data_IF_066658548263
#
_entry.id   IF_066658548263
#
_cell.length_a   1.000
_cell.length_b   1.000
_cell.length_c   1.000
_cell.angle_alpha   90.00
_cell.angle_beta   90.00
_cell.angle_gamma   90.00
#
_symmetry.space_group_name_H-M   'P 1'
#
loop_
_entity.id
_entity.type
_entity.pdbx_description
1 polymer ?
#
# COMPACT_ATOMS: atom_id res chain seq x y z
N UNK A 1 35.83 -29.99 -13.71
CA UNK A 1 34.21 -29.47 -13.56
C UNK A 1 34.02 -28.87 -12.33
N UNK A 2 34.14 -27.68 -12.33
CA UNK A 2 33.22 -26.99 -11.10
C UNK A 2 32.08 -27.10 -10.88
N UNK A 3 31.20 -27.87 -10.34
CA UNK A 3 29.64 -28.23 -9.63
C UNK A 3 29.70 -26.52 -8.94
N UNK A 4 28.59 -25.58 -10.25
CA UNK A 4 28.07 -24.87 -9.94
C UNK A 4 27.21 -25.07 -8.66
N UNK A 5 27.70 -24.83 -7.20
CA UNK A 5 26.88 -24.35 -6.16
C UNK A 5 26.22 -23.36 -6.33
N UNK A 6 24.88 -23.73 -6.56
CA UNK A 6 23.36 -23.16 -7.21
C UNK A 6 23.52 -21.91 -6.48
N UNK A 7 23.78 -21.20 -6.52
CA UNK A 7 24.25 -19.15 -6.10
C UNK A 7 22.67 -19.28 -5.54
N UNK A 8 22.51 -18.97 -3.91
CA UNK A 8 21.67 -18.91 -3.20
C UNK A 8 21.21 -17.40 -3.16
N UNK A 9 19.88 -16.90 -4.08
CA UNK A 9 19.81 -15.76 -4.31
C UNK A 9 18.77 -15.09 -3.29
N UNK A 10 19.08 -13.45 -2.89
CA UNK A 10 18.53 -12.84 -1.82
C UNK A 10 17.49 -12.43 -2.75
N UNK A 11 16.21 -12.18 -2.02
CA UNK A 11 14.95 -11.68 -2.31
C UNK A 11 14.62 -10.62 -1.19
N UNK A 12 14.53 -9.36 -1.62
CA UNK A 12 14.32 -8.53 -0.35
C UNK A 12 12.67 -8.25 -0.56
N UNK A 13 12.19 -8.26 0.81
CA UNK A 13 10.27 -8.18 0.26
C UNK A 13 9.92 -7.08 1.07
N UNK A 14 9.51 -6.03 0.41
CA UNK A 14 8.74 -4.67 1.09
C UNK A 14 7.39 -4.88 1.12
N UNK A 15 7.11 -4.57 2.35
CA UNK A 15 5.43 -4.75 2.30
C UNK A 15 5.28 -3.45 2.97
N UNK A 16 4.37 -3.02 2.75
CA UNK A 16 3.70 -1.54 2.44
C UNK A 16 2.36 -2.05 2.90
N UNK A 17 2.09 -1.39 4.52
CA UNK A 17 0.81 -1.30 5.27
C UNK A 17 -0.48 -0.63 4.39
N UNK A 18 -1.53 -0.89 4.84
CA UNK A 18 -2.69 -0.08 4.23
C UNK A 18 -2.54 1.60 4.93
N UNK A 19 -3.15 2.51 4.74
CA UNK A 19 -3.24 4.04 5.48
C UNK A 19 -4.58 3.79 5.98
N UNK A 20 -5.35 3.36 7.11
CA UNK A 20 -6.43 4.08 8.22
C UNK A 20 -5.76 4.58 9.14
N UNK A 21 -6.77 4.60 9.85
CA UNK A 21 -6.98 4.95 11.61
C UNK A 21 -5.82 4.19 12.62
N UNK A 22 -4.71 4.91 12.56
CA UNK A 22 -3.92 3.64 13.60
C UNK A 22 -3.09 2.60 13.10
N UNK A 23 -3.47 2.59 11.96
CA UNK A 23 -2.43 1.35 11.27
C UNK A 23 -1.42 2.01 10.82
N UNK A 24 -0.32 0.89 10.92
CA UNK A 24 0.70 0.53 11.05
C UNK A 24 1.99 -0.44 10.48
N UNK A 25 2.75 -0.83 10.87
CA UNK A 25 3.84 -2.07 10.34
C UNK A 25 3.29 -3.04 11.16
N UNK A 26 2.71 -3.05 12.36
CA UNK A 26 1.87 -3.85 13.16
C UNK A 26 1.07 -4.81 12.41
N UNK A 27 0.42 -4.19 11.34
CA UNK A 27 -0.79 -4.80 10.57
C UNK A 27 0.11 -6.18 9.99
N UNK A 28 1.55 -5.98 9.79
CA UNK A 28 1.94 -7.56 8.65
C UNK A 28 2.32 -8.34 10.18
N UNK A 29 2.38 -8.00 11.50
CA UNK A 29 3.23 -8.74 12.60
C UNK A 29 2.70 -10.25 12.51
N UNK A 30 1.15 -10.52 12.36
CA UNK A 30 1.01 -12.17 11.94
C UNK A 30 1.37 -12.59 10.77
N UNK A 31 1.72 -11.98 9.21
CA UNK A 31 2.09 -12.49 8.07
C UNK A 31 3.20 -13.01 8.45
N UNK A 32 4.50 -11.37 9.12
CA UNK A 32 5.93 -12.03 9.23
C UNK A 32 6.02 -13.27 10.22
N UNK A 33 5.02 -13.32 11.51
CA UNK A 33 5.28 -14.59 11.90
C UNK A 33 4.52 -16.15 10.85
N UNK A 34 3.81 -16.06 9.87
CA UNK A 34 3.86 -17.66 9.04
C UNK A 34 5.04 -17.10 8.10
N UNK A 35 4.99 -15.90 7.72
CA UNK A 35 6.14 -16.02 6.57
C UNK A 35 7.35 -17.03 7.70
N UNK A 36 7.88 -16.66 8.72
CA UNK A 36 9.07 -16.89 9.66
C UNK A 36 8.67 -18.71 9.84
N UNK A 37 7.09 -18.73 9.90
CA UNK A 37 7.05 -20.26 10.15
C UNK A 37 7.54 -21.31 8.93
N UNK A 38 6.67 -20.96 7.76
CA UNK A 38 6.23 -21.44 6.75
C UNK A 38 7.96 -21.79 5.93
N UNK A 39 8.50 -20.74 5.71
CA UNK A 39 9.66 -20.60 4.91
C UNK A 39 10.63 -21.23 5.37
N UNK A 40 11.00 -22.18 4.43
CA UNK A 40 12.10 -23.09 4.83
C UNK A 40 13.04 -22.53 3.51
N UNK A 41 14.55 -22.42 4.21
CA UNK A 41 15.47 -22.13 3.60
C UNK A 41 16.08 -22.73 2.36
N UNK A 42 16.05 -22.40 0.75
CA UNK A 42 16.14 -23.38 -0.26
C UNK A 42 17.01 -22.31 -1.02
N UNK A 43 16.78 -22.11 -2.55
CA UNK A 43 17.72 -21.69 -3.35
C UNK A 43 17.91 -20.37 -3.23
N UNK A 44 16.92 -19.88 -2.44
CA UNK A 44 16.65 -18.20 -2.24
C UNK A 44 16.71 -17.97 -0.69
N UNK A 45 17.16 -16.45 -0.20
CA UNK A 45 16.93 -16.07 1.26
C UNK A 45 15.79 -15.45 0.78
N UNK A 46 15.37 -14.95 2.11
CA UNK A 46 14.50 -13.82 2.28
C UNK A 46 14.61 -12.76 3.52
N UNK A 47 14.83 -12.08 2.71
CA UNK A 47 14.93 -10.06 3.85
C UNK A 47 13.73 -9.86 3.65
N UNK A 48 12.87 -9.63 4.58
CA UNK A 48 11.38 -9.32 4.82
C UNK A 48 11.33 -7.64 5.84
N UNK A 49 11.18 -6.65 4.76
CA UNK A 49 11.26 -5.31 5.05
C UNK A 49 9.67 -4.80 5.31
N UNK A 50 9.34 -4.62 7.04
CA UNK A 50 7.66 -3.93 7.00
C UNK A 50 7.75 -2.45 7.81
N UNK A 51 8.67 -1.52 6.95
CA UNK A 51 8.19 0.13 7.88
C UNK A 51 7.10 0.65 8.28
N UNK A 52 6.86 1.24 8.98
CA UNK A 52 5.77 2.52 9.03
C UNK A 52 5.90 3.65 8.03
N UNK A 53 4.89 3.71 7.02
CA UNK A 53 4.81 5.00 6.51
C UNK A 53 5.15 6.37 6.99
N UNK A 54 5.87 7.18 6.55
CA UNK A 54 5.43 8.85 6.72
C UNK A 54 4.31 9.13 7.46
N UNK A 55 4.59 9.57 8.38
CA UNK A 55 3.21 10.46 9.00
C UNK A 55 1.94 8.78 9.55
N UNK A 56 2.62 8.12 9.69
CA UNK A 56 2.25 6.41 10.05
C UNK A 56 2.52 5.95 11.18
N UNK A 57 2.27 5.89 12.40
CA UNK A 57 2.84 5.05 13.92
C UNK A 57 3.94 5.72 13.86
N UNK A 58 4.78 4.99 14.36
CA UNK A 58 6.30 5.36 14.44
C UNK A 58 6.65 6.17 13.88
N UNK A 59 6.51 6.40 12.44
CA UNK A 59 7.40 7.21 11.37
C UNK A 59 6.33 8.87 11.44
N UNK A 60 5.63 9.24 12.03
CA UNK A 60 4.56 10.07 12.32
C UNK A 60 5.19 11.93 12.85
N UNK A 61 6.40 11.56 13.21
CA UNK A 61 7.04 12.94 13.08
C UNK A 61 8.15 12.97 12.07
N UNK A 62 7.57 13.74 11.04
CA UNK A 62 8.65 14.51 10.37
C UNK A 62 8.64 15.85 10.87
N UNK A 63 9.68 15.82 11.76
CA UNK A 63 10.38 16.86 12.19
C UNK A 63 11.66 16.86 11.04
N UNK A 64 11.84 17.60 10.08
CA UNK A 64 12.98 17.68 9.26
C UNK A 64 13.83 18.82 10.50
N UNK A 65 14.66 18.09 11.20
CA UNK A 65 16.00 18.78 11.55
C UNK A 65 16.88 19.24 10.96
N UNK A 66 17.08 20.58 10.72
CA UNK A 66 18.61 21.34 9.62
C UNK A 66 19.77 20.81 10.47
N UNK A 67 20.12 21.22 9.87
CA UNK A 67 21.90 20.77 10.21
C UNK A 67 22.07 21.32 11.35
N UNK A 68 21.55 22.47 11.58
CA UNK A 68 22.27 22.98 12.85
C UNK A 68 21.10 23.03 14.40
N UNK A 69 20.25 21.37 13.73
CA UNK A 69 19.50 21.11 15.02
C UNK A 69 18.05 22.11 15.31
N UNK A 70 17.61 22.86 14.50
CA UNK A 70 16.68 23.78 14.23
C UNK A 70 15.62 22.75 13.44
N UNK A 71 14.31 22.64 13.99
CA UNK A 71 13.10 22.74 13.53
C UNK A 71 12.83 23.08 12.49
N UNK A 72 13.07 22.67 11.21
CA UNK A 72 12.23 23.45 10.02
C UNK A 72 11.02 23.74 9.93
N UNK A 73 10.42 22.78 10.49
CA UNK A 73 8.75 22.68 10.30
C UNK A 73 8.10 22.79 11.63
N UNK A 74 8.46 23.71 12.09
CA UNK A 74 7.47 24.15 13.57
C UNK A 74 6.07 24.79 13.06
N UNK A 75 6.30 24.90 11.83
CA UNK A 75 4.88 25.52 11.40
C UNK A 75 3.88 25.26 9.89
N UNK A 76 4.56 23.86 8.93
CA UNK A 76 4.15 23.67 8.12
C UNK A 76 3.79 21.96 7.82
N UNK A 77 2.84 21.58 8.28
CA UNK A 77 2.19 20.18 8.12
C UNK A 77 2.23 19.44 6.46
N UNK A 78 3.02 18.55 6.17
CA UNK A 78 3.72 18.29 5.40
C UNK A 78 2.23 17.74 4.40
N UNK A 79 1.70 17.97 3.31
CA UNK A 79 0.93 17.06 2.69
C UNK A 79 1.45 15.77 2.00
N UNK A 80 1.46 14.54 2.56
CA UNK A 80 2.17 13.46 2.18
C UNK A 80 1.37 12.49 0.91
N UNK A 81 2.03 12.67 -0.02
CA UNK A 81 1.37 11.64 -1.33
C UNK A 81 2.59 11.23 -1.95
N UNK A 82 2.18 10.39 -2.90
CA UNK A 82 2.66 9.11 -3.69
C UNK A 82 4.23 9.09 -3.71
N UNK A 83 4.71 10.09 -4.45
CA UNK A 83 6.37 10.49 -4.23
C UNK A 83 6.79 10.37 -2.61
N UNK A 84 6.33 10.96 -1.90
CA UNK A 84 6.89 11.07 -0.52
C UNK A 84 6.85 9.59 0.23
N UNK A 85 6.08 9.34 -0.15
CA UNK A 85 6.15 7.17 0.18
C UNK A 85 6.88 6.57 -0.88
N UNK A 86 6.91 6.63 -2.01
CA UNK A 86 7.65 6.04 -2.63
C UNK A 86 9.11 6.27 -2.60
N UNK A 87 9.73 7.69 -2.14
CA UNK A 87 10.82 8.29 -2.19
C UNK A 87 11.29 7.62 -0.84
N UNK A 88 10.83 7.41 0.19
CA UNK A 88 10.87 6.92 1.78
C UNK A 88 11.28 5.49 1.67
N UNK A 89 10.54 4.88 1.11
CA UNK A 89 10.99 3.23 0.81
C UNK A 89 12.09 3.23 0.11
N UNK A 90 12.20 4.11 -1.31
CA UNK A 90 13.33 3.68 -2.02
C UNK A 90 14.65 3.81 -1.29
N UNK A 91 14.87 4.98 -0.42
CA UNK A 91 15.81 5.85 0.05
C UNK A 91 16.30 4.16 1.17
N UNK A 92 15.32 3.84 2.15
CA UNK A 92 15.27 2.37 2.60
C UNK A 92 16.41 1.29 2.18
N UNK A 93 14.79 1.07 0.95
CA UNK A 93 15.76 -0.28 0.34
C UNK A 93 17.13 0.22 -0.22
N UNK A 94 17.51 1.36 -0.44
CA UNK A 94 18.98 1.65 -0.69
C UNK A 94 19.94 1.26 0.35
N UNK A 95 19.48 2.25 1.72
CA UNK A 95 20.15 1.77 2.88
C UNK A 95 20.31 -0.01 2.99
N UNK A 96 19.53 -0.71 3.13
CA UNK A 96 19.32 -2.16 3.10
C UNK A 96 20.62 -2.86 1.87
N UNK A 97 20.33 -2.30 1.02
CA UNK A 97 21.41 -2.79 -0.20
C UNK A 97 22.52 -2.36 0.47
N UNK A 98 23.58 -1.78 0.82
CA UNK A 98 24.58 -0.93 1.38
C UNK A 98 24.74 -1.60 2.68
N UNK A 99 24.15 -2.37 3.31
CA UNK A 99 24.13 -3.86 4.27
C UNK A 99 23.54 -5.15 4.32
N UNK A 100 23.53 -5.25 2.67
CA UNK A 100 22.51 -6.85 2.65
C UNK A 100 22.71 -6.87 1.28
N UNK A 101 23.54 -8.11 0.60
CA UNK A 101 23.18 -7.96 -0.84
C UNK A 101 21.91 -8.86 -1.15
N UNK A 102 21.11 -8.09 -1.82
CA UNK A 102 19.34 -8.16 -2.07
C UNK A 102 19.81 -8.36 -3.75
N UNK A 103 19.52 -9.32 -4.42
CA UNK A 103 19.96 -9.41 -5.96
C UNK A 103 18.34 -9.16 -6.51
N UNK A 104 17.44 -8.95 -6.11
CA UNK A 104 15.79 -8.37 -6.32
C UNK A 104 14.69 -8.13 -5.41
N UNK A 105 14.14 -7.43 -5.71
CA UNK A 105 12.83 -6.94 -4.80
C UNK A 105 11.78 -7.47 -5.08
N UNK A 106 10.49 -7.97 -4.52
CA UNK A 106 9.32 -7.91 -4.35
C UNK A 106 8.82 -7.30 -3.72
N UNK A 107 7.80 -6.04 -4.31
CA UNK A 107 7.05 -4.95 -3.34
C UNK A 107 5.51 -5.33 -2.90
N UNK A 108 5.24 -5.28 -1.61
CA UNK A 108 4.24 -6.12 -1.80
C UNK A 108 3.22 -4.91 -0.92
N UNK A 109 1.70 -4.56 -1.56
CA UNK A 109 0.72 -3.46 -0.53
C UNK A 109 -0.44 -3.84 -0.50
N UNK A 110 -1.49 -3.23 0.51
CA UNK A 110 -2.45 -3.98 0.33
C UNK A 110 -3.22 -2.64 -0.17
N UNK A 111 -4.51 -2.47 -0.64
CA UNK A 111 -5.59 -1.61 -0.79
C UNK A 111 -5.63 -0.33 -1.30
N UNK A 112 -5.79 1.06 -1.03
CA UNK A 112 -5.46 2.04 -1.62
C UNK A 112 -4.03 2.48 -1.95
N UNK A 113 -3.24 1.87 -1.13
CA UNK A 113 -1.83 1.72 -0.77
C UNK A 113 -0.68 1.40 -2.03
N UNK A 114 -1.71 1.03 -3.31
CA UNK A 114 -1.04 -0.05 -4.38
C UNK A 114 -0.15 0.63 -5.23
N UNK A 115 -0.64 2.34 -5.82
CA UNK A 115 0.07 3.11 -6.32
C UNK A 115 1.28 3.15 -5.75
N UNK A 116 2.02 3.08 -4.44
CA UNK A 116 3.12 3.10 -3.84
C UNK A 116 3.83 1.98 -4.41
N UNK A 117 3.74 1.15 -4.82
CA UNK A 117 4.77 -0.13 -4.91
C UNK A 117 4.33 -0.32 -6.33
N UNK A 118 3.74 0.43 -7.38
CA UNK A 118 3.72 0.67 -8.86
C UNK A 118 4.57 2.10 -9.16
N UNK A 119 4.39 2.90 -8.53
CA UNK A 119 5.37 4.16 -8.49
C UNK A 119 7.06 3.19 -8.43
N UNK A 120 7.27 2.95 -7.02
CA UNK A 120 8.61 2.88 -6.47
C UNK A 120 9.44 1.71 -7.65
N UNK A 121 8.58 0.42 -8.73
CA UNK A 121 8.81 -0.24 -9.31
C UNK A 121 9.03 0.56 -10.48
N UNK A 122 8.15 1.95 -11.09
CA UNK A 122 8.49 2.28 -12.77
C UNK A 122 9.80 3.28 -11.60
N UNK A 123 9.79 4.04 -10.87
CA UNK A 123 11.07 4.84 -11.02
C UNK A 123 12.37 3.58 -10.95
N UNK A 124 12.26 2.60 -10.28
CA UNK A 124 13.69 1.88 -10.25
C UNK A 124 13.87 1.71 -11.88
N UNK A 125 12.39 0.66 -12.75
CA UNK A 125 12.62 0.98 -14.17
C UNK A 125 13.51 2.33 -14.68
N UNK A 126 12.95 3.24 -14.31
CA UNK A 126 13.09 4.48 -15.20
C UNK A 126 15.10 4.83 -15.28
N UNK A 127 15.43 4.32 -13.58
CA UNK A 127 16.65 4.61 -13.37
C UNK A 127 17.72 3.11 -14.29
N UNK A 128 17.04 2.46 -14.37
CA UNK A 128 17.83 1.07 -15.51
C UNK A 128 18.15 1.86 -16.51
N UNK A 129 19.93 1.71 -16.89
CA UNK A 129 20.13 2.59 -18.18
C UNK A 129 20.01 1.21 -19.48
N UNK A 130 20.12 2.16 -20.19
CA UNK A 130 19.87 1.24 -21.88
C UNK A 130 21.12 -0.22 -22.19
N UNK A 131 21.61 -0.16 -21.49
CA UNK A 131 22.67 -1.39 -21.20
C UNK A 131 22.30 -2.70 -19.97
N UNK A 132 20.74 -2.06 -19.16
CA UNK A 132 20.30 -3.32 -18.61
C UNK A 132 21.06 -3.17 -16.98
N UNK A 133 21.95 -2.26 -16.77
CA UNK A 133 22.77 -1.76 -15.76
C UNK A 133 21.73 -0.94 -15.05
N UNK A 134 21.85 -1.23 -13.65
CA UNK A 134 20.80 -0.40 -12.94
C UNK A 134 21.70 1.06 -12.92
N UNK A 135 21.59 2.19 -12.59
CA UNK A 135 23.21 3.30 -12.98
C UNK A 135 23.50 3.57 -11.45
N UNK A 136 23.02 3.05 -10.51
CA UNK A 136 23.87 3.36 -9.06
C UNK A 136 24.26 1.98 -8.78
N UNK A 137 24.01 0.70 -9.02
CA UNK A 137 24.45 -0.44 -8.50
C UNK A 137 23.00 -1.65 -7.73
N UNK A 138 21.52 -0.04 -7.61
CA UNK A 138 20.72 -0.78 -7.26
C UNK A 138 20.20 -2.18 -7.26
N UNK A 139 19.27 -2.39 -6.41
CA UNK A 139 18.63 -4.02 -7.25
C UNK A 139 17.31 -4.15 -7.65
N UNK A 140 17.09 -4.94 -9.07
CA UNK A 140 15.66 -4.59 -9.94
C UNK A 140 14.51 -4.56 -8.77
N UNK A 141 13.50 -4.26 -9.16
CA UNK A 141 12.10 -4.88 -8.49
C UNK A 141 11.60 -5.63 -9.91
N UNK A 142 11.86 -6.41 -9.30
CA UNK A 142 10.90 -7.79 -10.00
C UNK A 142 9.55 -8.19 -10.38
N UNK A 143 8.90 -7.99 -8.83
CA UNK A 143 7.87 -8.43 -8.68
C UNK A 143 7.15 -7.40 -7.67
N UNK A 144 5.73 -7.23 -8.41
CA UNK A 144 4.66 -6.74 -7.44
C UNK A 144 3.67 -7.55 -7.06
N UNK A 145 3.35 -7.42 -5.87
CA UNK A 145 2.02 -8.24 -5.36
C UNK A 145 1.38 -7.47 -4.71
N UNK A 146 -0.29 -7.08 -5.28
CA UNK A 146 -1.38 -6.05 -4.80
C UNK A 146 -1.97 -7.17 -4.17
N UNK A 147 -2.51 -6.29 -3.09
CA UNK A 147 -3.54 -7.06 -2.43
C UNK A 147 -4.69 -6.24 -1.79
N UNK A 148 -6.19 -6.62 -2.17
CA UNK A 148 -7.16 -6.51 -1.89
C UNK A 148 -7.09 -4.97 -2.94
N UNK A 149 -6.73 -4.91 -3.80
CA UNK A 149 -6.92 -4.03 -5.18
C UNK A 149 -8.10 -3.13 -5.21
N UNK A 150 -8.13 -1.70 -5.23
CA UNK A 150 -9.29 -1.00 -5.57
C UNK A 150 -9.34 -1.46 -7.51
N UNK A 151 -10.67 -0.81 -7.79
CA UNK A 151 -11.45 -0.98 -9.11
C UNK A 151 -10.19 -0.10 -9.97
N UNK A 152 -9.77 -0.55 -11.46
CA UNK A 152 -8.70 -0.42 -12.49
C UNK A 152 -9.19 1.55 -12.26
N UNK A 153 -10.30 2.10 -12.27
CA UNK A 153 -10.67 3.33 -12.72
C UNK A 153 -9.88 4.49 -11.56
N UNK A 154 -9.90 3.71 -9.87
CA UNK A 154 -8.97 4.07 -9.23
C UNK A 154 -7.34 5.00 -9.34
N UNK A 155 -6.73 3.65 -10.78
CA UNK A 155 -5.28 3.81 -10.83
C UNK A 155 -5.36 4.74 -12.55
N UNK A 156 -6.90 4.84 -13.09
CA UNK A 156 -6.84 5.61 -13.88
C UNK A 156 -7.36 7.29 -13.82
N UNK A 157 -7.86 7.42 -12.68
CA UNK A 157 -8.30 8.34 -12.25
C UNK A 157 -7.79 9.52 -12.17
N UNK A 158 -6.92 11.10 -12.35
CA UNK A 158 -6.12 11.99 -11.71
C UNK A 158 -7.09 12.62 -10.93
N UNK A 159 -6.21 12.95 -9.98
CA UNK A 159 -6.99 13.96 -8.60
C UNK A 159 -6.37 15.37 -8.94
N UNK A 160 -7.56 16.17 -8.83
CA UNK A 160 -7.42 17.67 -8.53
C UNK A 160 -6.20 18.20 -7.61
N UNK A 161 -4.98 18.50 -8.06
CA UNK A 161 -4.35 18.93 -7.20
C UNK A 161 -4.61 20.19 -6.17
N UNK A 162 -5.27 20.80 -6.47
CA UNK A 162 -5.68 21.82 -5.66
C UNK A 162 -7.18 21.63 -4.84
N UNK A 163 -7.93 20.75 -4.79
CA UNK A 163 -8.78 20.23 -4.06
C UNK A 163 -8.08 18.86 -3.13
N UNK A 164 -7.08 18.31 -3.52
CA UNK A 164 -6.45 17.68 -2.53
C UNK A 164 -6.04 18.60 -1.73
N UNK A 165 -5.20 19.55 -2.14
CA UNK A 165 -4.57 20.32 -1.15
C UNK A 165 -6.07 21.18 -0.45
N UNK A 166 -6.88 21.33 -0.78
CA UNK A 166 -8.11 22.42 0.34
C UNK A 166 -8.65 21.44 0.97
N UNK A 167 -8.79 20.01 0.81
CA UNK A 167 -9.38 18.95 1.62
C UNK A 167 -8.60 18.71 2.47
N UNK A 168 -7.01 18.62 2.65
CA UNK A 168 -5.93 18.05 3.35
C UNK A 168 -5.93 19.33 4.38
N UNK A 169 -6.02 20.66 3.88
CA UNK A 169 -5.95 21.58 4.64
C UNK A 169 -6.76 21.62 5.40
N UNK A 170 -8.02 21.33 5.48
CA UNK A 170 -9.30 21.63 6.43
C UNK A 170 -9.11 20.02 7.09
N UNK A 171 -8.69 18.75 7.11
CA UNK A 171 -8.19 17.98 7.50
C UNK A 171 -7.27 18.62 8.62
N UNK A 172 -6.60 18.67 7.86
CA UNK A 172 -4.98 18.48 8.73
C UNK A 172 -4.95 20.09 10.12
N UNK A 173 -5.84 21.16 9.65
CA UNK A 173 -5.56 21.88 10.20
C UNK A 173 -7.06 23.08 10.78
N UNK A 174 -8.20 22.18 10.26
CA UNK A 174 -9.32 22.35 10.80
C UNK A 174 -9.79 21.76 12.03
N UNK A 175 -11.04 22.67 12.99
CA UNK A 175 -11.42 21.89 14.01
C UNK A 175 -11.85 20.36 13.71
N UNK A 176 -12.82 20.94 12.41
CA UNK A 176 -13.34 19.40 11.53
C UNK A 176 -12.18 18.05 11.72
N UNK A 177 -10.82 18.06 11.70
CA UNK A 177 -9.94 17.30 11.47
C UNK A 177 -9.62 16.50 12.91
N UNK A 178 -9.78 17.52 13.75
CA UNK A 178 -9.52 17.36 15.11
C UNK A 178 -10.57 16.54 15.75
N UNK A 179 -11.47 17.36 15.31
CA UNK A 179 -13.25 16.39 16.26
C UNK A 179 -13.23 15.15 15.56
N UNK A 180 -12.92 14.70 14.23
CA UNK A 180 -12.84 13.40 13.87
C UNK A 180 -11.88 12.74 14.51
N UNK A 181 -10.41 13.10 14.74
CA UNK A 181 -9.50 12.26 15.21
C UNK A 181 -10.08 11.92 16.58
N UNK A 182 -10.83 12.89 17.23
CA UNK A 182 -11.09 12.87 18.78
C UNK A 182 -12.11 12.26 18.86
N UNK A 183 -13.21 11.78 18.14
CA UNK A 183 -14.21 11.31 17.93
C UNK A 183 -13.60 9.78 17.20
N UNK A 184 -12.66 9.93 16.26
CA UNK A 184 -12.21 8.06 16.40
C UNK A 184 -11.43 7.54 17.40
N UNK A 185 -11.26 8.49 18.58
CA UNK A 185 -10.64 7.70 19.39
C UNK A 185 -11.13 7.69 20.41
N UNK A 186 -12.11 8.34 20.86
CA UNK A 186 -13.25 8.52 21.80
C UNK A 186 -13.89 6.98 22.14
N UNK A 187 -14.16 6.71 23.46
CA UNK A 187 -14.72 5.06 23.88
C UNK A 187 -14.05 4.43 23.49
N UNK A 188 -12.65 4.64 24.26
CA UNK A 188 -11.21 3.62 23.74
C UNK A 188 -11.40 2.95 21.98
N UNK A 189 -11.24 4.06 21.42
CA UNK A 189 -11.38 3.29 19.64
C UNK A 189 -12.37 3.04 19.67
N UNK A 190 -13.97 2.78 19.85
CA UNK A 190 -14.91 2.00 19.57
C UNK A 190 -15.46 2.39 17.98
N UNK A 191 -15.49 3.44 17.82
CA UNK A 191 -15.40 3.92 16.00
C UNK A 191 -14.65 3.00 15.25
N UNK A 192 -13.23 2.90 15.44
CA UNK A 192 -12.10 2.88 14.89
C UNK A 192 -12.47 1.08 14.77
N UNK A 193 -12.62 0.17 15.96
CA UNK A 193 -13.45 -1.19 15.56
C UNK A 193 -14.38 -1.57 15.12
N UNK A 194 -15.52 -0.15 15.20
CA UNK A 194 -16.73 -0.57 14.42
C UNK A 194 -16.66 -0.60 12.83
N UNK A 195 -15.55 0.41 12.67
CA UNK A 195 -15.51 0.93 11.22
C UNK A 195 -14.89 0.02 10.68
N UNK A 196 -13.31 -1.01 11.39
CA UNK A 196 -12.97 -2.27 11.20
C UNK A 196 -13.71 -2.95 10.69
N UNK A 197 -14.59 -3.67 11.71
CA UNK A 197 -15.48 -4.81 11.58
C UNK A 197 -16.26 -4.62 10.48
N UNK A 198 -17.06 -3.71 9.56
CA UNK A 198 -17.93 -3.18 9.05
C UNK A 198 -17.16 -3.58 7.73
N UNK A 199 -16.04 -2.58 7.71
CA UNK A 199 -15.03 -2.05 5.96
C UNK A 199 -14.39 -3.22 5.31
N UNK A 200 -13.37 -3.60 6.52
CA UNK A 200 -12.03 -3.97 6.82
C UNK A 200 -11.64 -5.66 6.67
N UNK A 201 -12.91 -6.58 7.51
CA UNK A 201 -12.61 -7.54 7.59
C UNK A 201 -13.74 -8.44 7.13
N UNK A 202 -13.87 -9.38 6.91
CA UNK A 202 -15.12 -10.13 6.61
C UNK A 202 -16.03 -10.90 7.74
N UNK A 203 -15.07 -11.35 8.66
CA UNK A 203 -15.79 -11.55 9.71
C UNK A 203 -14.55 -10.72 11.75
N UNK A 204 -15.21 -10.23 11.79
CA UNK A 204 -15.25 -9.69 13.23
C UNK A 204 -14.01 -9.98 14.13
N UNK A 205 -14.25 -11.55 14.49
CA UNK A 205 -13.48 -12.32 14.79
C UNK A 205 -12.09 -12.72 14.41
N UNK A 206 -11.81 -12.28 13.07
CA UNK A 206 -10.36 -12.50 12.51
C UNK A 206 -9.58 -11.27 12.66
N UNK A 207 -10.23 -10.07 12.93
CA UNK A 207 -9.33 -9.21 13.57
C UNK A 207 -8.94 -9.51 14.87
N UNK A 208 -9.12 -10.28 16.07
CA UNK A 208 -8.59 -10.89 16.65
C UNK A 208 -8.26 -9.04 17.85
N UNK A 209 -7.60 -9.72 19.20
CA UNK A 209 -7.72 -9.07 20.30
C UNK A 209 -7.22 -7.56 20.55
N UNK A 210 -5.76 -7.65 19.97
CA UNK A 210 -4.87 -6.47 19.75
C UNK A 210 -4.87 -5.71 18.53
N UNK A 211 -5.70 -6.02 17.57
CA UNK A 211 -6.24 -4.67 16.81
C UNK A 211 -6.78 -3.61 16.62
N UNK A 212 -7.92 -3.53 17.81
CA UNK A 212 -8.50 -2.41 18.49
C UNK A 212 -7.38 -1.67 19.10
N UNK A 213 -6.65 -2.23 20.45
CA UNK A 213 -5.60 -1.76 21.06
C UNK A 213 -4.58 -0.98 20.20
N UNK A 214 -4.03 -1.81 18.94
CA UNK A 214 -3.12 -1.28 18.07
C UNK A 214 -2.97 0.03 17.24
N UNK A 215 -4.66 -0.05 16.42
CA UNK A 215 -5.00 0.69 16.01
C UNK A 215 -4.93 2.43 17.50
N UNK A 216 -5.85 1.98 18.18
CA UNK A 216 -5.85 3.61 18.95
C UNK A 216 -4.60 3.89 19.83
N UNK A 217 -3.28 2.96 20.22
CA UNK A 217 -2.05 2.70 20.23
C UNK A 217 -1.18 4.32 19.79
N UNK A 218 -1.15 3.45 18.34
CA UNK A 218 -0.56 3.86 17.06
C UNK A 218 -1.12 5.37 16.94
N UNK A 219 -2.47 5.29 16.93
CA UNK A 219 -3.15 6.96 16.76
C UNK A 219 -3.22 7.37 17.75
N UNK A 220 -2.51 7.28 18.57
CA UNK A 220 -1.88 8.18 20.21
C UNK A 220 -0.88 8.47 19.97
N UNK A 221 0.01 8.26 19.36
CA UNK A 221 1.53 8.19 19.40
C UNK A 221 1.64 9.44 18.57
N UNK A 222 2.80 10.27 19.27
CA UNK A 222 3.72 11.25 19.31
C UNK A 222 2.31 12.46 19.55
N UNK A 223 1.33 12.80 20.39
CA UNK A 223 0.31 13.82 20.37
C UNK A 223 -0.66 13.45 18.97
N UNK A 224 -0.95 12.24 18.65
CA UNK A 224 -1.65 12.06 17.80
C UNK A 224 -1.05 12.68 16.06
N UNK A 225 -0.19 12.76 15.70
CA UNK A 225 0.34 13.00 14.76
C UNK A 225 0.35 12.19 13.90
N UNK A 226 -0.21 10.62 13.76
CA UNK A 226 -0.17 9.71 13.04
C UNK A 226 -1.40 9.81 12.19
N UNK A 227 -2.34 10.92 12.64
CA UNK A 227 -3.17 11.00 11.79
C UNK A 227 -2.99 11.55 10.31
N UNK A 228 -1.73 12.08 10.27
CA UNK A 228 -1.44 12.90 8.66
C UNK A 228 -1.56 11.99 7.83
N UNK A 229 -0.55 10.83 7.73
CA UNK A 229 -1.01 9.84 6.45
C UNK A 229 -2.64 9.19 6.21
N UNK A 230 -3.60 9.05 7.29
CA UNK A 230 -4.24 8.86 7.64
C UNK A 230 -5.73 9.73 6.50
N UNK A 231 -5.25 11.72 6.76
CA UNK A 231 -5.64 12.55 6.37
C UNK A 231 -5.15 13.32 5.25
N UNK A 232 -3.85 12.67 4.50
CA UNK A 232 -3.48 12.52 3.36
C UNK A 232 -4.13 11.59 2.45
N UNK A 233 -4.06 10.70 2.61
CA UNK A 233 -4.92 9.35 1.98
C UNK A 233 -6.67 10.18 2.02
N UNK A 234 -7.54 10.25 2.80
CA UNK A 234 -8.50 10.70 3.08
C UNK A 234 -9.33 12.24 2.02
N UNK A 235 -7.68 13.02 1.80
CA UNK A 235 -7.80 13.95 1.08
C UNK A 235 -7.97 13.80 -0.46
N UNK A 236 -7.13 12.56 -1.01
CA UNK A 236 -7.51 11.99 -2.18
C UNK A 236 -5.84 11.72 -2.90
N UNK A 237 -4.56 11.84 -1.88
CA UNK A 237 -3.34 12.01 -2.32
C UNK A 237 -2.98 10.74 -3.24
N UNK A 238 -3.46 9.75 -2.97
CA UNK A 238 -3.19 8.64 -3.32
C UNK A 238 -3.43 8.29 -5.14
N UNK A 239 -3.87 9.26 -5.84
CA UNK A 239 -4.24 8.81 -6.91
C UNK A 239 -3.03 9.79 -8.21
N UNK A 240 -2.24 10.25 -7.79
CA UNK A 240 -1.56 10.96 -8.46
C UNK A 240 -0.42 10.07 -8.87
N UNK A 241 0.03 10.05 -10.35
CA UNK A 241 1.24 10.14 -10.73
C UNK A 241 0.99 8.00 -11.35
N UNK A 242 -0.34 7.68 -10.74
CA UNK A 242 -0.09 5.89 -11.03
C UNK A 242 -0.67 5.45 -12.26
N UNK A 243 -1.36 6.27 -12.74
CA UNK A 243 -1.49 6.38 -14.34
C UNK A 243 -0.26 5.91 -15.25
N UNK A 244 0.37 7.19 -14.98
CA UNK A 244 2.28 6.66 -15.35
C UNK A 244 3.22 5.91 -15.01
N UNK A 245 2.40 5.73 -13.50
CA UNK A 245 3.71 3.93 -13.23
C UNK A 245 3.05 2.96 -14.22
N UNK A 246 1.45 2.74 -13.78
CA UNK A 246 1.34 1.82 -14.87
C UNK A 246 1.62 1.45 -16.29
N UNK A 247 1.37 2.81 -16.73
CA UNK A 247 1.93 2.54 -18.38
C UNK A 247 3.18 2.64 -18.22
N UNK A 248 4.25 3.22 -17.44
CA UNK A 248 5.79 2.48 -17.13
C UNK A 248 5.83 0.96 -17.21
N UNK A 249 5.08 0.35 -16.42
CA UNK A 249 5.13 -0.90 -16.29
C UNK A 249 5.09 -1.53 -17.32
N UNK A 250 4.13 -1.50 -18.21
CA UNK A 250 3.26 -2.46 -19.43
C UNK A 250 4.17 -2.74 -20.12
N UNK A 251 5.58 -2.28 -20.29
CA UNK A 251 6.64 -2.30 -21.33
C UNK A 251 7.77 -2.87 -20.42
N UNK A 252 7.37 -2.99 -19.21
CA UNK A 252 8.76 -3.13 -18.55
C UNK A 252 8.74 -5.09 -18.18
N UNK A 253 9.77 -5.74 -17.87
CA UNK A 253 10.00 -7.03 -17.25
C UNK A 253 9.30 -6.90 -16.00
N UNK A 254 8.83 -6.06 -15.16
CA UNK A 254 8.34 -6.67 -14.30
C UNK A 254 6.31 -7.60 -13.82
N UNK A 255 6.73 -8.15 -13.20
CA UNK A 255 5.55 -9.08 -13.17
C UNK A 255 5.01 -8.23 -11.75
N UNK A 256 3.83 -8.59 -12.05
CA UNK A 256 2.40 -7.99 -11.24
C UNK A 256 2.04 -8.93 -10.85
N UNK A 257 1.35 -9.51 -9.53
CA UNK A 257 0.13 -10.38 -8.95
C UNK A 257 -0.66 -9.88 -7.97
N UNK A 258 -1.92 -10.50 -8.18
CA UNK A 258 -2.89 -9.95 -6.81
C UNK A 258 -3.01 -10.96 -6.15
N UNK A 259 -3.21 -10.25 -4.63
CA UNK A 259 -3.81 -11.48 -3.76
C UNK A 259 -5.24 -10.78 -3.32
N UNK A 260 -6.43 -11.50 -3.79
CA UNK A 260 -7.49 -11.02 -3.51
C UNK A 260 -8.37 -11.70 -2.03
N UNK A 261 -9.32 -11.00 -1.06
CA UNK A 261 -10.44 -11.99 -0.06
C UNK A 261 -11.33 -12.88 -0.70
N UNK A 262 -11.58 -13.21 -0.14
CA UNK A 262 -12.77 -14.46 -0.64
C UNK A 262 -13.83 -13.87 -0.28
N UNK A 263 -14.13 -13.40 0.50
CA UNK A 263 -15.36 -12.18 0.70
C UNK A 263 -16.03 -11.40 -0.32
N UNK A 264 -16.59 -11.48 -0.82
CA UNK A 264 -17.64 -10.62 -2.34
C UNK A 264 -18.56 -9.15 -1.71
N UNK A 265 -18.37 -9.16 -0.63
CA UNK A 265 -19.20 -8.13 -0.04
C UNK A 265 -18.66 -6.57 -0.34
N UNK A 266 -19.64 -6.01 -1.06
CA UNK A 266 -18.57 -4.45 -1.88
C UNK A 266 -18.43 -3.71 -0.52
N UNK A 267 -16.97 -3.05 -0.52
CA UNK A 267 -17.01 -2.09 0.32
C UNK A 267 -17.90 -1.14 0.31
N UNK A 268 -18.59 -0.82 1.67
CA UNK A 268 -19.52 0.31 1.86
C UNK A 268 -18.59 1.48 2.20
N UNK A 269 -17.37 1.76 2.26
CA UNK A 269 -16.49 2.63 2.55
C UNK A 269 -16.57 3.52 1.59
N UNK A 270 -17.30 4.55 1.60
CA UNK A 270 -17.28 5.69 0.80
C UNK A 270 -16.29 6.84 1.14
N UNK A 271 -15.23 7.35 1.13
CA UNK A 271 -14.53 8.37 1.83
C UNK A 271 -15.07 9.57 1.42
N UNK A 272 -15.59 10.54 1.80
CA UNK A 272 -16.36 11.73 2.11
C UNK A 272 -15.64 12.59 1.05
N UNK A 273 -14.41 12.17 0.84
CA UNK A 273 -13.74 13.02 -0.82
C UNK A 273 -13.53 12.34 -1.80
N UNK A 274 -14.25 11.27 -1.86
CA UNK A 274 -13.98 10.57 -3.14
C UNK A 274 -14.79 10.92 -4.11
N UNK A 275 -15.13 12.05 -4.88
CA UNK A 275 -16.07 12.17 -5.66
C UNK A 275 -16.36 11.83 -6.67
N UNK A 276 -17.29 10.87 -6.38
CA UNK A 276 -18.02 10.01 -7.85
C UNK A 276 -17.71 10.63 -8.70
N UNK A 277 -17.18 10.84 -9.99
CA UNK A 277 -17.24 11.30 -10.96
C UNK A 277 -19.12 11.20 -11.65
N UNK A 278 -19.66 12.52 -11.56
CA UNK A 278 -20.78 12.64 -11.56
C UNK A 278 -21.08 12.34 -13.06
N UNK A 279 -21.52 10.61 -13.45
CA UNK A 279 -22.39 10.07 -14.57
C UNK A 279 -23.45 11.21 -14.71
N UNK A 280 -23.23 12.07 -16.04
CA UNK A 280 -24.12 12.45 -16.24
C UNK A 280 -24.95 11.48 -16.37
N UNK A 281 -26.70 11.84 -15.37
CA UNK A 281 -27.51 11.04 -15.18
C UNK A 281 -28.23 11.36 -16.82
N UNK A 282 -28.37 11.32 -17.63
CA UNK A 282 -29.11 11.80 -19.10
C UNK A 282 -28.54 10.80 -20.01
N UNK A 283 -28.70 9.04 -19.51
CA UNK A 283 -28.87 8.29 -20.73
C UNK A 283 -29.76 7.28 -19.82
N UNK A 284 -31.43 7.23 -20.25
CA UNK A 284 -32.36 6.15 -20.55
C UNK A 284 -32.21 4.99 -20.00
N UNK A 285 -32.75 4.62 -19.52
CA UNK A 285 -33.04 3.22 -18.52
C UNK A 285 -33.23 2.37 -20.26
N UNK A 286 -32.16 1.85 -20.11
CA UNK A 286 -31.91 0.61 -21.19
C UNK A 286 -31.23 -0.17 -20.29
N UNK A 287 -32.56 -1.39 -19.82
CA UNK A 287 -32.17 -2.82 -19.09
C UNK A 287 -31.49 -3.75 -20.70
N UNK A 288 -30.45 -3.42 -20.64
CA UNK A 288 -29.98 -4.49 -21.17
C UNK A 288 -28.42 -4.97 -20.73
N UNK A 289 -28.68 -6.04 -19.73
CA UNK A 289 -27.69 -6.92 -19.10
C UNK A 289 -26.46 -7.92 -20.31
N UNK A 290 -25.95 -6.83 -21.24
CA UNK A 290 -25.06 -7.54 -22.29
C UNK A 290 -23.87 -6.94 -21.59
N UNK A 291 -22.88 -8.05 -21.66
CA UNK A 291 -21.61 -8.76 -20.59
C UNK A 291 -20.61 -8.04 -21.04
N UNK A 292 -21.12 -6.92 -22.57
CA UNK A 292 -19.80 -5.76 -23.19
C UNK A 292 -19.44 -4.49 -22.14
N UNK A 293 -20.30 -4.40 -21.59
CA UNK A 293 -20.23 -3.07 -20.24
C UNK A 293 -20.19 -2.95 -19.48
N UNK A 294 -19.48 -4.39 -18.93
CA UNK A 294 -18.47 -4.13 -17.58
C UNK A 294 -17.25 -3.63 -17.41
N UNK A 295 -16.95 -2.55 -16.81
CA UNK A 295 -15.75 -2.26 -16.59
C UNK A 295 -14.34 -2.99 -16.88
N UNK A 296 -13.18 -2.81 -17.13
CA UNK A 296 -11.89 -3.55 -17.12
C UNK A 296 -11.75 -3.63 -15.92
N UNK A 297 -11.65 -5.01 -15.53
CA UNK A 297 -10.43 -5.19 -14.17
C UNK A 297 -9.37 -5.07 -14.06
N UNK A 298 -8.34 -4.20 -13.28
CA UNK A 298 -7.53 -4.33 -12.76
C UNK A 298 -6.15 -5.58 -13.55
N UNK A 299 -6.97 -7.22 -13.09
CA UNK A 299 -6.04 -8.44 -13.76
C UNK A 299 -6.39 -8.04 -15.47
N UNK A 300 -7.77 -8.20 -16.13
CA UNK A 300 -7.84 -7.91 -17.15
C UNK A 300 -7.09 -6.66 -18.29
N UNK A 301 -6.83 -5.85 -17.87
CA UNK A 301 -5.98 -4.66 -18.03
C UNK A 301 -4.64 -5.32 -17.77
N UNK A 302 -3.70 -6.15 -16.58
CA UNK A 302 -2.64 -6.22 -16.67
C UNK A 302 -2.36 -7.45 -17.59
N UNK A 303 -3.01 -8.28 -17.97
CA UNK A 303 -3.03 -9.60 -18.49
C UNK A 303 -3.12 -9.35 -19.93
N UNK A 304 -3.86 -7.99 -20.86
CA UNK A 304 -3.86 -7.83 -22.14
C UNK A 304 -2.87 -6.69 -22.35
N UNK A 305 -2.09 -6.07 -21.04
CA UNK A 305 -0.59 -6.04 -21.22
C UNK A 305 0.49 -6.22 -20.85
N UNK A 306 0.49 -7.52 -21.33
CA UNK A 306 1.64 -8.95 -21.14
C UNK A 306 2.23 -9.50 -19.86
N UNK A 307 1.35 -8.70 -18.89
CA UNK A 307 1.76 -9.17 -17.56
C UNK A 307 1.30 -10.31 -16.68
N UNK A 308 2.35 -10.88 -15.89
CA UNK A 308 1.77 -12.41 -15.18
C UNK A 308 0.46 -12.43 -15.20
N UNK A 309 -0.16 -11.27 -14.04
CA UNK A 309 -0.87 -11.01 -13.46
C UNK A 309 -2.22 -12.50 -12.96
N UNK A 310 -0.96 -13.31 -11.84
CA UNK A 310 -1.72 -14.20 -11.46
C UNK A 310 -2.91 -13.48 -10.18
N UNK A 311 -3.59 -14.53 -9.94
CA UNK A 311 -4.91 -14.13 -9.07
C UNK A 311 -4.86 -14.84 -7.85
N UNK A 312 -4.68 -15.08 -6.53
CA UNK A 312 -5.04 -15.98 -5.75
C UNK A 312 -5.88 -15.44 -5.00
N UNK A 313 -6.88 -16.51 -4.17
CA UNK A 313 -8.10 -15.74 -3.38
C UNK A 313 -7.96 -16.28 -2.36
N UNK A 314 -7.41 -15.71 -0.74
CA UNK A 314 -7.69 -16.07 -0.20
C UNK A 314 -8.61 -15.67 1.38
N UNK A 315 -8.55 -16.15 2.25
CA UNK A 315 -9.45 -16.14 3.33
C UNK A 315 -9.71 -14.42 3.69
N UNK A 316 -10.83 -14.05 4.36
CA UNK A 316 -11.05 -12.36 4.91
C UNK A 316 -11.12 -11.81 3.66
N UNK A 317 -11.12 -10.26 3.65
CA UNK A 317 -11.82 -9.56 2.35
C UNK A 317 -11.15 -8.24 2.01
N UNK A 318 -10.61 -7.61 3.05
CA UNK A 318 -9.58 -6.49 2.56
C UNK A 318 -8.43 -6.47 3.45
N UNK A 319 -8.36 -6.59 4.72
CA UNK A 319 -7.39 -6.74 5.85
C UNK A 319 -6.79 -8.00 5.68
N UNK A 320 -6.40 -8.74 4.07
CA UNK A 320 -6.07 -10.42 4.42
C UNK A 320 -5.05 -10.73 4.89
N UNK A 321 -4.00 -9.47 4.68
CA UNK A 321 -2.48 -10.42 5.68
C UNK A 321 -2.83 -10.09 7.38
N UNK A 322 -3.82 -9.59 8.02
CA UNK A 322 -3.79 -9.53 8.95
C UNK A 322 -5.37 -11.14 9.51
N UNK A 323 -6.03 -10.93 8.15
CA UNK A 323 -7.01 -11.84 8.56
C UNK A 323 -6.63 -13.24 8.42
N UNK A 324 -6.14 -13.39 6.94
CA UNK A 324 -5.54 -14.93 6.47
C UNK A 324 -4.06 -14.68 6.17
N UNK A 325 -3.79 -14.08 7.72
CA UNK A 325 -2.09 -14.45 7.43
C UNK A 325 -0.69 -15.66 6.82
N UNK A 326 -1.48 -16.79 7.35
CA UNK A 326 -0.99 -17.89 6.47
C UNK A 326 -1.52 -18.33 5.26
N UNK A 327 -2.98 -18.02 4.88
CA UNK A 327 -3.06 -18.24 3.82
C UNK A 327 -2.57 -16.73 2.21
N UNK A 328 -2.05 -15.94 3.09
CA UNK A 328 -1.28 -14.54 2.78
C UNK A 328 -0.08 -15.27 2.16
N UNK A 329 0.65 -15.83 3.76
CA UNK A 329 1.98 -15.99 3.42
C UNK A 329 2.09 -17.01 2.19
N UNK A 330 1.35 -18.25 2.12
CA UNK A 330 1.25 -19.43 1.21
C UNK A 330 1.42 -18.26 -0.03
N UNK A 331 0.27 -17.27 -0.78
CA UNK A 331 0.17 -17.32 -1.79
C UNK A 331 1.88 -16.33 -2.09
N UNK A 332 2.09 -15.19 -0.94
CA UNK A 332 3.36 -14.69 -1.29
C UNK A 332 4.89 -15.47 -1.43
N UNK A 333 4.53 -16.71 -0.92
CA UNK A 333 5.59 -17.16 -1.33
C UNK A 333 5.27 -17.89 -2.45
N UNK A 334 4.60 -18.14 -3.26
CA UNK A 334 4.14 -18.72 -4.36
C UNK A 334 4.28 -17.84 -5.34
N UNK A 335 4.21 -16.72 -5.27
CA UNK A 335 4.53 -15.63 -5.98
C UNK A 335 6.43 -15.07 -6.25
N UNK A 336 6.98 -15.40 -5.05
CA UNK A 336 8.42 -14.98 -5.25
C UNK A 336 9.45 -16.10 -5.41
N UNK A 337 8.40 -17.61 -5.34
CA UNK A 337 9.50 -18.88 -5.35
C UNK A 337 9.18 -19.30 -7.12
#
# INVERSE_FOLDING_TARGET
GNLDVGKVSTIGVMLIHPIGVGIGRWYHHRLLHELQTRYQAGSNELVVVSPDLLGSSTACNPVMTSSSGEVLTKRKTPLLNITDWSDQLSDLMTTIEEQTTIDKWCVVTNGGCSPIALQIAADRMRRTDSNGTNGNGQSPVSNVVLSSVPRLSFFLSTSDPVKVRKSYRTLARGIVGKAFWWYSLRNDGAFILKFSERNLCAKPENLGPDWKRNCVDSARLFGGRSRYSTFSFLAGALQDGCADALATLVDSGVEIDLIRGGDPKVNRAKSWFWETPKQNQTATRSSTDDPKDQPETLRQFLQRNGKRARETTIGGRISVAHEDAAGYARALLAFIG
#
